data_IF_605390630626
#
_entry.id   IF_605390630626
#
_cell.length_a   1.000
_cell.length_b   1.000
_cell.length_c   1.000
_cell.angle_alpha   90.00
_cell.angle_beta   90.00
_cell.angle_gamma   90.00
#
_symmetry.space_group_name_H-M   'P 1'
#
loop_
_entity.id
_entity.type
_entity.pdbx_description
1 polymer ?
#
# COMPACT_ATOMS: atom_id res chain seq x y z
N UNK A 1 10.69 10.45 18.57
CA UNK A 1 9.54 11.02 18.19
C UNK A 1 10.21 12.43 16.78
N UNK A 2 10.48 11.95 15.67
CA UNK A 2 10.55 12.94 14.63
C UNK A 2 9.82 13.77 14.50
N UNK A 3 9.79 15.18 15.25
CA UNK A 3 9.07 16.09 14.51
C UNK A 3 9.81 16.75 13.27
N UNK A 4 8.98 16.39 12.70
CA UNK A 4 9.23 16.77 10.78
C UNK A 4 8.27 18.59 11.11
N UNK A 5 9.13 19.04 11.45
CA UNK A 5 9.25 20.99 11.09
C UNK A 5 9.11 21.30 9.82
N UNK A 6 8.11 21.48 8.96
CA UNK A 6 7.75 22.49 7.91
C UNK A 6 9.15 22.77 7.20
N UNK A 7 9.51 22.20 6.02
CA UNK A 7 10.22 22.48 5.32
C UNK A 7 9.96 21.88 3.59
N UNK A 8 9.50 22.72 2.96
CA UNK A 8 9.27 22.59 1.31
C UNK A 8 8.81 21.52 0.71
N UNK A 9 7.74 21.30 -0.11
CA UNK A 9 6.57 20.68 -0.35
C UNK A 9 7.61 19.45 -1.27
N UNK A 10 8.81 20.03 -2.38
CA UNK A 10 9.69 19.02 -2.74
C UNK A 10 10.26 17.93 -1.51
N UNK A 11 10.43 17.86 -0.03
CA UNK A 11 11.35 17.04 0.56
C UNK A 11 10.21 16.32 1.24
N UNK A 12 9.22 16.76 1.33
CA UNK A 12 7.76 15.78 1.59
C UNK A 12 7.46 14.70 0.40
N UNK A 13 7.72 15.77 -0.17
CA UNK A 13 7.36 14.60 -1.54
C UNK A 13 8.55 13.37 -1.50
N UNK A 14 9.79 14.03 -1.44
CA UNK A 14 11.03 12.44 -2.04
C UNK A 14 11.29 11.50 -0.05
N UNK A 15 10.43 11.85 0.15
CA UNK A 15 10.15 11.00 1.54
C UNK A 15 9.12 9.86 1.15
N UNK A 16 7.75 10.96 0.78
CA UNK A 16 7.09 10.09 0.30
C UNK A 16 7.11 8.66 -0.57
N UNK A 17 8.06 9.10 -1.83
CA UNK A 17 8.54 8.14 -3.00
C UNK A 17 8.97 7.44 -1.96
N UNK A 18 10.51 7.76 -1.13
CA UNK A 18 11.11 6.82 -0.74
C UNK A 18 10.35 5.56 0.21
N UNK A 19 8.90 5.87 0.85
CA UNK A 19 8.28 5.04 1.48
C UNK A 19 7.18 4.57 0.88
N UNK A 20 6.86 5.24 -0.50
CA UNK A 20 6.27 4.42 -1.16
C UNK A 20 7.32 3.09 -1.90
N UNK A 21 8.19 3.16 -2.11
CA UNK A 21 9.12 1.94 -2.88
C UNK A 21 9.36 1.04 -1.70
N UNK A 22 9.48 1.68 -0.56
CA UNK A 22 9.88 0.55 0.79
C UNK A 22 8.53 0.07 1.01
N UNK A 23 7.88 0.50 0.70
CA UNK A 23 6.23 0.28 1.16
C UNK A 23 6.16 -1.14 -0.31
N UNK A 24 5.83 -1.02 -0.94
CA UNK A 24 6.14 -1.60 -2.24
C UNK A 24 7.28 -3.17 -2.63
N UNK A 25 8.05 -2.50 -2.06
CA UNK A 25 9.59 -3.79 -1.13
C UNK A 25 9.27 -5.02 0.20
N UNK A 26 8.46 -4.41 0.96
CA UNK A 26 8.18 -4.83 2.57
C UNK A 26 6.99 -4.83 2.65
N UNK A 27 5.73 -4.65 2.06
CA UNK A 27 4.55 -4.69 2.59
C UNK A 27 4.18 -4.38 3.76
N UNK A 28 4.50 -3.29 4.25
CA UNK A 28 4.43 -2.61 5.29
C UNK A 28 3.54 -1.22 5.14
N UNK A 29 2.08 -1.83 6.13
CA UNK A 29 1.06 -0.81 5.95
C UNK A 29 1.70 0.46 6.61
N UNK A 30 1.28 1.91 6.33
CA UNK A 30 1.52 2.97 6.66
C UNK A 30 0.21 3.49 7.11
N UNK A 31 0.11 2.96 8.58
CA UNK A 31 -1.23 3.53 9.29
C UNK A 31 -0.91 4.56 10.02
N UNK A 32 -0.33 5.75 10.26
CA UNK A 32 -0.40 6.67 10.98
C UNK A 32 0.21 8.35 10.18
N UNK A 33 -0.93 8.82 9.00
CA UNK A 33 -0.50 10.07 8.87
C UNK A 33 -1.15 11.46 9.45
N UNK A 34 -1.89 11.00 10.84
CA UNK A 34 -2.83 12.22 11.21
C UNK A 34 -2.03 13.32 11.31
N UNK A 35 -0.92 13.91 11.07
CA UNK A 35 0.12 14.64 11.37
C UNK A 35 0.26 15.77 9.86
N UNK A 36 0.02 15.12 8.81
CA UNK A 36 0.18 15.70 7.87
C UNK A 36 -0.79 16.85 7.21
N UNK A 37 -0.59 17.91 6.86
CA UNK A 37 -1.49 19.19 6.55
C UNK A 37 -2.33 18.43 5.36
N UNK A 38 -3.25 19.56 5.01
CA UNK A 38 -3.75 19.34 3.41
C UNK A 38 -3.05 19.19 2.12
N UNK A 39 -2.14 19.81 1.76
CA UNK A 39 -1.11 20.12 1.14
C UNK A 39 0.28 18.97 0.94
N UNK A 40 0.29 18.38 2.59
CA UNK A 40 1.20 17.41 2.19
C UNK A 40 0.32 16.43 2.14
N UNK A 41 -0.87 15.64 2.35
CA UNK A 41 -1.66 14.98 2.18
C UNK A 41 -1.81 14.81 0.41
N UNK A 42 -2.06 15.59 -0.37
CA UNK A 42 -2.40 15.93 -1.46
C UNK A 42 -1.06 15.54 -2.38
N UNK A 43 0.25 16.03 -1.72
CA UNK A 43 1.62 15.37 -2.50
C UNK A 43 1.52 13.80 -1.97
N UNK A 44 1.10 12.92 -1.11
CA UNK A 44 0.88 12.24 -0.55
C UNK A 44 -0.15 11.35 -1.50
N UNK A 45 -1.28 11.76 -1.92
CA UNK A 45 -2.66 11.07 -2.89
C UNK A 45 -1.40 11.02 -4.42
N UNK A 46 -1.02 12.27 -4.84
CA UNK A 46 -0.25 12.27 -5.94
C UNK A 46 0.84 10.92 -6.51
N UNK A 47 1.96 10.93 -4.96
CA UNK A 47 2.62 9.64 -4.87
C UNK A 47 2.09 8.54 -5.13
N UNK A 48 0.97 8.45 -4.62
CA UNK A 48 0.59 7.24 -4.16
C UNK A 48 -0.46 6.30 -5.09
N UNK A 49 -0.94 7.36 -6.23
CA UNK A 49 -1.39 6.96 -7.40
C UNK A 49 -0.01 6.99 -8.47
N UNK A 50 1.15 7.36 -8.36
CA UNK A 50 2.20 7.00 -9.26
C UNK A 50 2.72 5.72 -9.48
N UNK A 51 2.52 5.63 -8.27
CA UNK A 51 3.12 4.09 -7.75
C UNK A 51 1.70 2.75 -7.81
N UNK A 52 0.69 3.36 -8.59
CA UNK A 52 -0.47 2.41 -8.36
C UNK A 52 -0.89 2.10 -7.45
N UNK A 53 -0.81 2.25 -5.78
CA UNK A 53 -1.16 2.31 -4.70
C UNK A 53 -2.93 2.53 -4.35
N UNK A 54 -3.65 1.68 -3.53
CA UNK A 54 -5.05 2.72 -3.01
C UNK A 54 -4.69 3.59 -2.02
N UNK A 55 -5.54 5.15 -2.15
CA UNK A 55 -5.31 5.92 -1.26
C UNK A 55 -6.62 6.34 -0.77
N UNK A 56 -6.72 6.95 0.54
CA UNK A 56 -7.99 7.42 1.08
C UNK A 56 -7.31 8.41 2.12
N UNK A 57 -8.65 9.10 2.54
CA UNK A 57 -8.69 10.11 3.28
C UNK A 57 -9.57 9.29 4.38
N UNK A 58 -9.11 9.37 5.58
CA UNK A 58 -10.41 8.85 6.55
C UNK A 58 -10.24 10.30 7.50
N UNK A 59 -10.71 9.90 8.74
CA UNK A 59 -11.35 10.55 10.23
C UNK A 59 -12.30 12.19 9.21
N UNK A 60 -12.60 13.07 10.27
CA UNK A 60 -13.00 14.36 10.37
C UNK A 60 -12.18 14.83 11.26
N UNK A 61 -12.05 16.24 10.88
CA UNK A 61 -11.27 17.01 11.63
C UNK A 61 -9.75 17.36 11.85
N UNK A 62 -9.50 16.91 13.09
CA UNK A 62 -8.49 16.91 13.68
C UNK A 62 -7.87 15.24 13.75
N UNK A 63 -8.97 14.67 13.23
CA UNK A 63 -8.16 12.93 13.35
C UNK A 63 -8.75 12.94 11.54
N UNK A 64 -8.40 13.50 10.84
CA UNK A 64 -8.46 13.53 9.55
C UNK A 64 -7.15 13.05 9.26
N UNK A 65 -6.70 11.92 8.05
CA UNK A 65 -5.86 11.12 7.77
C UNK A 65 -6.08 10.44 6.59
N UNK A 66 -4.61 10.41 5.97
CA UNK A 66 -4.20 9.75 4.62
C UNK A 66 -3.96 8.11 4.85
N UNK A 67 -4.92 6.83 4.20
CA UNK A 67 -4.30 5.74 4.05
C UNK A 67 -3.90 5.38 2.63
N UNK A 68 -2.90 4.82 2.92
CA UNK A 68 -2.24 3.89 1.67
C UNK A 68 -2.16 2.64 1.77
N UNK A 69 -2.32 1.68 0.87
CA UNK A 69 -2.47 0.56 0.50
C UNK A 69 -2.30 -0.16 -1.04
N UNK A 70 -1.70 -1.25 -0.84
CA UNK A 70 -1.96 -2.02 -2.02
C UNK A 70 -3.31 -1.92 -2.92
N UNK A 71 -3.05 -1.59 -4.26
CA UNK A 71 -3.98 -2.46 -5.05
C UNK A 71 -3.95 -3.54 -5.10
N UNK A 72 -4.17 -4.42 -4.30
CA UNK A 72 -4.52 -5.65 -5.07
C UNK A 72 -5.46 -6.22 -6.05
N UNK A 73 -4.51 -6.38 -7.11
CA UNK A 73 -5.45 -7.33 -8.31
C UNK A 73 -5.85 -8.91 -7.44
N UNK A 74 -6.37 -9.51 -8.19
CA UNK A 74 -6.57 -11.27 -7.64
C UNK A 74 -5.20 -11.43 -7.98
N UNK A 75 -4.65 -11.75 -9.28
CA UNK A 75 -3.58 -12.04 -10.09
C UNK A 75 -2.27 -11.77 -8.89
N UNK A 76 -2.09 -10.47 -8.56
CA UNK A 76 -0.99 -9.84 -8.09
C UNK A 76 -1.06 -10.65 -6.56
N UNK A 77 -2.38 -10.21 -5.77
CA UNK A 77 -2.60 -11.39 -4.43
C UNK A 77 -1.82 -13.00 -4.72
N UNK A 78 -2.60 -13.55 -5.72
CA UNK A 78 -2.04 -14.68 -5.72
C UNK A 78 -0.31 -14.68 -6.01
N UNK A 79 0.14 -14.27 -6.73
CA UNK A 79 1.29 -14.09 -6.88
C UNK A 79 1.98 -14.26 -5.98
N UNK A 80 1.94 -12.96 -4.79
CA UNK A 80 2.33 -12.50 -3.48
C UNK A 80 2.18 -13.48 -2.48
N UNK A 81 0.67 -14.24 -2.60
CA UNK A 81 0.89 -15.32 -1.73
C UNK A 81 1.42 -16.66 -2.15
N UNK A 82 1.94 -17.06 -3.16
CA UNK A 82 3.07 -17.79 -3.67
C UNK A 82 4.26 -17.60 -3.05
N UNK A 83 4.85 -16.71 -3.34
CA UNK A 83 5.95 -15.87 -2.53
C UNK A 83 6.52 -16.10 -1.10
N UNK A 84 4.97 -15.90 -0.33
CA UNK A 84 5.04 -15.95 0.61
C UNK A 84 4.89 -17.36 1.43
N UNK A 85 4.94 -18.30 0.78
CA UNK A 85 4.43 -19.90 0.76
C UNK A 85 3.08 -20.14 0.98
N UNK A 86 2.13 -19.34 0.33
CA UNK A 86 0.89 -19.77 0.06
C UNK A 86 -0.34 -19.14 1.00
N UNK A 87 0.27 -18.67 2.05
CA UNK A 87 -0.64 -18.58 3.06
C UNK A 87 -0.16 -16.87 3.87
N UNK A 88 -1.41 -16.27 4.32
CA UNK A 88 -1.15 -14.93 5.31
C UNK A 88 -1.96 -15.30 6.50
N UNK A 89 -1.99 -14.10 7.50
CA UNK A 89 -2.77 -13.98 8.58
C UNK A 89 -4.54 -13.74 7.81
N UNK A 90 -4.46 -13.65 7.21
CA UNK A 90 -5.83 -12.88 6.77
C UNK A 90 -6.47 -13.84 5.08
N UNK A 91 -5.64 -14.62 4.13
CA UNK A 91 -5.52 -15.32 2.94
C UNK A 91 -4.75 -16.14 2.61
N UNK A 92 -5.10 -17.64 1.98
CA UNK A 92 -4.75 -18.49 2.17
C UNK A 92 -4.98 -19.47 0.35
N UNK A 93 -4.09 -19.61 -0.56
CA UNK A 93 -4.00 -20.42 -1.51
C UNK A 93 -4.24 -21.44 -1.60
N UNK A 94 -5.52 -21.66 -2.22
CA UNK A 94 -6.19 -23.05 -2.58
C UNK A 94 -6.11 -23.52 -4.30
N UNK A 95 -5.39 -24.83 -4.41
CA UNK A 95 -4.75 -25.68 -5.18
C UNK A 95 -6.32 -25.57 -5.67
N UNK A 96 -6.75 -25.84 -7.03
CA UNK A 96 -7.98 -26.33 -7.36
C UNK A 96 -7.96 -27.96 -7.12
N UNK A 97 -8.77 -28.52 -6.42
CA UNK A 97 -8.65 -30.26 -6.53
C UNK A 97 -9.29 -31.01 -7.15
N UNK A 98 -9.62 -30.27 -8.52
CA UNK A 98 -9.98 -30.88 -9.50
C UNK A 98 -9.24 -30.79 -11.00
N UNK A 99 -8.40 -31.68 -11.47
CA UNK A 99 -7.25 -31.66 -12.46
C UNK A 99 -8.19 -30.51 -14.06
N UNK A 100 -6.94 -29.71 -14.08
CA UNK A 100 -8.20 -28.97 -15.53
C UNK A 100 -8.40 -29.80 -16.43
N UNK A 101 -9.39 -29.66 -17.12
CA UNK A 101 -10.16 -30.70 -17.95
C UNK A 101 -9.49 -31.20 -19.12
N UNK A 102 -8.31 -30.73 -19.18
CA UNK A 102 -7.25 -30.84 -20.76
C UNK A 102 -5.96 -31.70 -20.67
N UNK A 103 -5.50 -32.30 -19.34
CA UNK A 103 -4.66 -33.13 -19.18
C UNK A 103 -4.78 -34.51 -18.60
N UNK A 104 -5.63 -34.76 -19.06
CA UNK A 104 -5.73 -36.25 -19.23
C UNK A 104 -5.38 -36.61 -20.53
N UNK A 105 -3.82 -37.18 -20.45
CA UNK A 105 -3.11 -38.07 -21.53
C UNK A 105 -3.81 -39.37 -21.96
#
# INVERSE_FOLDING_TARGET
MLHISAADGSFVQSICEELCQLFLANAVLLEDFSQFSLEEREIIHAVAEKFGLQHNSAGSGENRHIIVRYKWSLPKLAEELRRVGGKTGRYELWEPTVPLPNQIL
#
